data_IF_260531800085
#
_entry.id   IF_260531800085
#
_cell.length_a   1.000
_cell.length_b   1.000
_cell.length_c   1.000
_cell.angle_alpha   90.00
_cell.angle_beta   90.00
_cell.angle_gamma   90.00
#
_symmetry.space_group_name_H-M   'P 1'
#
loop_
_entity.id
_entity.type
_entity.pdbx_description
1 polymer ?
#
# COMPACT_ATOMS: atom_id res chain seq x y z
N UNK A 1 15.35 31.36 38.29
CA UNK A 1 16.12 29.92 38.25
C UNK A 1 14.74 29.66 36.97
N UNK A 2 15.10 29.11 36.30
CA UNK A 2 14.46 29.10 34.38
C UNK A 2 14.45 27.38 34.29
N UNK A 3 13.07 27.38 34.35
CA UNK A 3 12.50 25.76 34.28
C UNK A 3 12.53 25.38 32.86
N UNK A 4 13.98 23.97 32.95
CA UNK A 4 14.19 23.20 32.15
C UNK A 4 12.96 23.05 31.19
N UNK A 5 13.15 23.22 30.32
CA UNK A 5 11.90 22.03 29.23
C UNK A 5 12.48 20.86 29.26
N UNK A 6 10.60 19.88 29.95
CA UNK A 6 10.67 18.66 29.55
C UNK A 6 11.44 18.28 28.15
N UNK A 7 12.22 16.96 28.04
CA UNK A 7 12.26 16.68 26.08
C UNK A 7 11.10 16.09 26.13
N UNK A 8 10.82 16.49 24.63
CA UNK A 8 9.32 15.87 23.83
C UNK A 8 9.33 14.40 23.89
N UNK A 9 8.59 13.79 24.72
CA UNK A 9 8.09 12.44 24.54
C UNK A 9 8.41 11.92 23.31
N UNK A 10 9.19 10.78 22.69
CA UNK A 10 9.56 10.05 21.71
C UNK A 10 8.57 10.16 20.15
N UNK A 11 9.03 10.74 19.48
CA UNK A 11 8.72 10.50 17.94
C UNK A 11 9.32 9.67 17.54
N UNK A 12 8.01 8.49 17.22
CA UNK A 12 8.72 7.17 16.51
C UNK A 12 9.13 7.28 15.58
N UNK A 13 11.11 6.47 15.67
CA UNK A 13 11.79 6.71 14.48
C UNK A 13 10.91 6.16 13.27
N UNK A 14 10.53 7.70 12.81
CA UNK A 14 10.58 7.40 11.06
C UNK A 14 11.96 6.94 10.36
N UNK A 15 11.61 6.10 9.48
CA UNK A 15 12.67 5.96 8.38
C UNK A 15 12.15 5.36 7.04
N UNK A 16 12.71 5.91 5.56
CA UNK A 16 12.27 5.50 4.65
C UNK A 16 13.70 4.56 4.13
N UNK A 17 13.15 3.70 3.71
CA UNK A 17 14.07 2.61 2.50
C UNK A 17 14.28 2.66 1.81
N UNK A 18 14.68 2.17 0.10
CA UNK A 18 14.13 1.99 -0.49
C UNK A 18 14.83 0.54 -1.35
N UNK A 19 13.65 -0.59 -1.31
CA UNK A 19 14.23 -2.06 -1.30
C UNK A 19 14.24 -2.34 -2.67
N UNK A 20 14.86 -3.66 -2.84
CA UNK A 20 14.84 -3.56 -4.62
C UNK A 20 15.18 -5.26 -4.21
N UNK A 21 13.45 -5.73 -5.28
CA UNK A 21 13.50 -7.86 -5.39
C UNK A 21 13.40 -8.30 -6.86
N UNK A 22 14.05 -9.07 -6.70
CA UNK A 22 13.85 -9.97 -8.11
C UNK A 22 12.79 -10.55 -8.22
N UNK A 23 12.07 -10.21 -9.46
CA UNK A 23 10.33 -11.40 -9.73
C UNK A 23 11.05 -12.36 -9.65
N UNK A 24 10.91 -13.52 -9.07
CA UNK A 24 11.05 -15.09 -9.37
C UNK A 24 9.79 -15.58 -9.88
N UNK A 25 8.49 -15.11 -9.90
CA UNK A 25 7.32 -16.08 -9.96
C UNK A 25 6.63 -15.23 -9.86
N UNK A 26 5.07 -15.43 -10.48
CA UNK A 26 4.15 -14.86 -9.85
C UNK A 26 2.74 -15.38 -10.66
N UNK A 27 1.38 -15.87 -9.66
CA UNK A 27 0.29 -16.31 -9.93
C UNK A 27 -1.20 -16.22 -9.88
N UNK A 28 -1.71 -16.34 -10.97
CA UNK A 28 -2.45 -15.30 -11.45
C UNK A 28 -4.31 -16.05 -11.01
N UNK A 29 -5.17 -15.66 -9.85
CA UNK A 29 -6.51 -16.06 -10.66
C UNK A 29 -7.77 -14.62 -10.87
N UNK A 30 -8.58 -15.75 -12.20
CA UNK A 30 -9.05 -14.66 -12.62
C UNK A 30 -10.79 -14.96 -12.29
N UNK A 31 -11.83 -14.32 -11.94
CA UNK A 31 -12.92 -14.91 -11.67
C UNK A 31 -14.36 -13.75 -11.86
N UNK A 32 -15.06 -14.69 -12.37
CA UNK A 32 -16.65 -14.08 -12.92
C UNK A 32 -17.32 -14.78 -12.42
N UNK A 33 -18.53 -14.33 -11.57
CA UNK A 33 -18.96 -15.28 -10.80
C UNK A 33 -20.54 -14.62 -10.32
N UNK A 34 -21.29 -15.12 -9.92
CA UNK A 34 -22.56 -14.51 -8.76
C UNK A 34 -21.44 -13.53 -7.91
N UNK A 35 -22.64 -12.33 -7.10
CA UNK A 35 -21.98 -11.58 -6.36
C UNK A 35 -22.28 -12.83 -5.12
N UNK A 36 -21.49 -13.31 -4.53
CA UNK A 36 -21.77 -14.57 -3.15
C UNK A 36 -23.05 -13.88 -2.16
N UNK A 37 -22.93 -12.42 -1.64
CA UNK A 37 -23.93 -12.03 -0.91
C UNK A 37 -24.98 -11.85 -1.13
N UNK A 38 -25.74 -12.44 -2.65
CA UNK A 38 -26.60 -13.01 -3.01
C UNK A 38 -27.17 -14.44 -3.04
N UNK A 39 -26.11 -15.24 -2.34
CA UNK A 39 -26.39 -16.50 -1.90
C UNK A 39 -26.89 -16.80 -0.68
N UNK A 40 -27.46 -15.73 -0.11
CA UNK A 40 -28.14 -15.80 1.22
C UNK A 40 -27.24 -15.94 2.53
N UNK A 41 -26.24 -15.05 2.26
CA UNK A 41 -25.77 -15.10 3.84
C UNK A 41 -26.30 -14.46 5.02
N UNK A 42 -26.49 -15.03 6.25
CA UNK A 42 -27.66 -13.80 7.37
C UNK A 42 -26.22 -12.90 7.79
N UNK A 43 -25.37 -12.82 6.96
CA UNK A 43 -24.12 -11.26 7.80
C UNK A 43 -24.23 -10.18 6.44
N UNK A 44 -24.93 -10.46 5.45
CA UNK A 44 -24.32 -10.46 4.22
C UNK A 44 -26.02 -9.63 3.87
N UNK A 45 -26.04 -7.95 3.78
CA UNK A 45 -27.12 -7.63 3.53
C UNK A 45 -26.92 -6.86 2.00
N UNK A 46 -27.39 -7.26 0.69
CA UNK A 46 -26.60 -6.59 -0.37
C UNK A 46 -27.93 -5.92 -0.51
N UNK A 47 -27.31 -4.62 -1.22
CA UNK A 47 -27.85 -3.12 -1.42
C UNK A 47 -29.05 -3.02 -2.59
N UNK A 48 -29.92 -2.80 -3.08
CA UNK A 48 -30.12 -2.65 -4.55
C UNK A 48 -29.51 -1.82 -5.05
N UNK A 49 -28.21 -1.30 -4.79
CA UNK A 49 -27.11 -0.93 -6.37
C UNK A 49 -26.04 -2.12 -6.37
N UNK A 50 -26.14 -3.13 -5.50
CA UNK A 50 -24.89 -4.00 -5.15
C UNK A 50 -25.02 -4.53 -6.60
N UNK A 51 -24.01 -4.93 -7.40
CA UNK A 51 -23.83 -5.46 -8.49
C UNK A 51 -24.39 -7.13 -8.46
N UNK A 52 -24.81 -7.64 -9.33
CA UNK A 52 -24.99 -8.98 -9.53
C UNK A 52 -24.29 -9.84 -9.97
N UNK A 53 -23.28 -9.34 -10.75
CA UNK A 53 -22.03 -10.26 -11.10
C UNK A 53 -20.53 -9.65 -10.73
N UNK A 54 -19.74 -10.39 -10.01
CA UNK A 54 -18.41 -9.98 -9.65
C UNK A 54 -17.69 -10.24 -10.16
N UNK A 55 -16.65 -9.78 -10.60
CA UNK A 55 -15.20 -9.76 -11.19
C UNK A 55 -14.09 -9.34 -11.19
N UNK A 56 -13.01 -10.39 -10.28
CA UNK A 56 -12.04 -9.98 -9.69
C UNK A 56 -10.90 -10.60 -10.11
N UNK A 57 -9.30 -9.94 -10.07
CA UNK A 57 -8.49 -10.72 -10.33
C UNK A 57 -7.61 -10.68 -9.08
N UNK A 58 -6.95 -11.84 -9.34
CA UNK A 58 -5.87 -12.23 -7.74
C UNK A 58 -4.79 -12.26 -8.27
N UNK A 59 -3.33 -11.13 -8.21
CA UNK A 59 -2.41 -11.51 -8.69
C UNK A 59 -1.22 -11.56 -7.55
N UNK A 60 -0.86 -12.79 -7.71
CA UNK A 60 0.53 -12.76 -6.07
C UNK A 60 1.56 -12.88 -7.01
N UNK A 61 2.52 -11.74 -6.90
CA UNK A 61 3.73 -11.72 -7.25
C UNK A 61 5.28 -11.67 -6.00
N UNK A 62 6.11 -12.70 -6.21
CA UNK A 62 6.96 -12.70 -4.98
C UNK A 62 8.40 -12.84 -5.70
N UNK A 63 9.48 -12.38 -5.13
CA UNK A 63 10.58 -12.59 -4.99
C UNK A 63 11.46 -12.22 -3.95
N UNK A 64 13.00 -12.43 -4.54
CA UNK A 64 14.21 -12.21 -3.15
C UNK A 64 14.59 -10.70 -3.57
N UNK A 65 15.15 -10.24 -2.45
CA UNK A 65 15.81 -8.60 -1.90
C UNK A 65 16.98 -8.94 -3.18
N UNK A 66 17.22 -8.26 -3.84
CA UNK A 66 18.53 -8.03 -3.91
C UNK A 66 19.02 -6.54 -3.90
N UNK A 67 18.16 -5.68 -3.11
CA UNK A 67 19.11 -4.33 -2.79
C UNK A 67 17.94 -3.89 -1.49
N UNK A 68 18.73 -2.79 -0.73
CA UNK A 68 20.09 -2.77 -0.42
C UNK A 68 20.58 -4.30 -0.27
N UNK A 69 22.00 -4.34 -0.20
CA UNK A 69 22.57 -5.77 -0.34
C UNK A 69 22.70 -5.91 1.55
N UNK A 70 22.25 -5.35 2.58
CA UNK A 70 21.66 -5.52 3.79
C UNK A 70 20.38 -6.39 3.72
N UNK A 71 19.71 -6.17 2.73
CA UNK A 71 18.32 -7.08 3.01
C UNK A 71 18.31 -8.06 2.11
N UNK A 72 19.74 -8.33 1.31
CA UNK A 72 19.50 -9.49 0.18
C UNK A 72 18.99 -10.43 1.08
N UNK A 73 18.51 -11.42 -0.13
CA UNK A 73 17.35 -12.94 0.55
C UNK A 73 16.24 -12.98 1.63
N UNK A 74 16.06 -11.41 1.82
CA UNK A 74 14.62 -11.71 2.46
C UNK A 74 13.47 -11.65 0.76
N UNK A 75 12.52 -12.37 1.38
CA UNK A 75 11.79 -12.77 0.51
C UNK A 75 10.20 -12.03 0.53
N UNK A 76 9.74 -11.18 -0.42
CA UNK A 76 8.48 -10.38 -0.74
C UNK A 76 7.73 -11.29 -1.48
N UNK A 77 6.37 -10.67 -0.84
CA UNK A 77 5.26 -11.65 -1.40
C UNK A 77 4.27 -10.92 -1.64
N UNK A 78 3.49 -10.27 -2.87
CA UNK A 78 2.52 -9.44 -2.64
C UNK A 78 1.37 -9.84 -3.11
N UNK A 79 -0.13 -9.99 -2.52
CA UNK A 79 -1.41 -10.16 -2.80
C UNK A 79 -2.02 -9.23 -3.47
N UNK A 80 -1.69 -8.64 -4.42
CA UNK A 80 -2.51 -7.83 -5.38
C UNK A 80 -4.23 -8.53 -5.44
N UNK A 81 -5.03 -8.06 -5.46
CA UNK A 81 -6.71 -7.79 -5.89
C UNK A 81 -7.09 -6.38 -6.71
N UNK A 82 -7.14 -6.87 -7.76
CA UNK A 82 -7.98 -5.88 -8.79
C UNK A 82 -9.66 -6.11 -8.31
N UNK A 83 -9.88 -5.00 -8.23
CA UNK A 83 -11.40 -4.67 -7.76
C UNK A 83 -11.75 -3.40 -8.05
N UNK A 84 -13.18 -3.41 -8.09
CA UNK A 84 -14.28 -2.32 -8.63
C UNK A 84 -14.53 -1.55 -7.67
N UNK A 85 -14.08 -1.84 -5.99
CA UNK A 85 -14.27 -1.37 -4.53
C UNK A 85 -13.04 -0.48 -4.70
N UNK A 86 -12.04 -1.03 -5.26
CA UNK A 86 -11.06 0.01 -5.06
C UNK A 86 -10.72 1.22 -5.70
N UNK A 87 -12.02 1.29 -6.99
CA UNK A 87 -12.58 2.88 -7.42
C UNK A 87 -13.59 3.73 -6.43
N UNK A 88 -14.10 3.16 -4.76
CA UNK A 88 -14.79 3.86 -3.65
C UNK A 88 -13.69 5.19 -3.67
N UNK A 89 -14.53 6.53 -3.36
CA UNK A 89 -14.10 7.71 -3.92
C UNK A 89 -12.55 7.74 -2.88
N UNK A 90 -11.62 7.81 -4.11
CA UNK A 90 -10.21 8.30 -4.15
C UNK A 90 -10.11 9.04 -2.28
N UNK A 91 -9.71 9.15 -1.70
CA UNK A 91 -9.31 9.69 -0.52
C UNK A 91 -8.85 11.03 -1.27
N UNK A 92 -9.20 12.10 -0.56
CA UNK A 92 -8.76 13.48 -1.49
C UNK A 92 -7.99 13.76 -0.47
N UNK A 93 -7.07 15.44 -0.72
CA UNK A 93 -6.07 16.28 0.56
C UNK A 93 -7.45 16.64 1.48
N UNK A 94 -8.55 16.95 0.86
CA UNK A 94 -9.51 17.49 2.10
C UNK A 94 -9.60 16.67 3.08
N UNK A 95 -10.21 14.63 2.48
CA UNK A 95 -10.24 13.69 3.69
C UNK A 95 -9.27 13.97 4.44
N UNK A 96 -7.86 14.39 4.10
CA UNK A 96 -6.87 14.12 4.88
C UNK A 96 -6.23 15.44 5.82
N UNK A 97 -7.18 16.70 5.37
CA UNK A 97 -6.99 18.08 6.23
C UNK A 97 -6.91 17.35 8.02
N UNK A 98 -5.96 17.80 8.51
CA UNK A 98 -5.52 17.74 10.07
C UNK A 98 -6.94 18.34 10.66
N UNK A 99 -7.57 17.65 11.65
CA UNK A 99 -8.73 18.74 12.02
C UNK A 99 -8.05 19.53 13.89
N UNK A 100 -8.70 20.31 14.25
CA UNK A 100 -7.95 21.33 15.30
C UNK A 100 -8.83 20.31 16.39
N UNK A 101 -8.67 20.79 17.99
CA UNK A 101 -9.58 20.10 18.78
C UNK A 101 -11.30 20.13 18.52
N UNK A 102 -11.72 21.25 17.87
CA UNK A 102 -13.14 21.41 17.68
C UNK A 102 -13.91 20.81 16.15
N UNK A 103 -12.65 20.24 15.92
CA UNK A 103 -13.02 19.09 14.42
C UNK A 103 -12.94 20.14 13.37
N UNK A 104 -12.75 21.40 13.34
CA UNK A 104 -12.50 22.27 12.43
C UNK A 104 -11.36 22.02 11.35
N UNK A 105 -10.99 22.31 10.23
CA UNK A 105 -9.91 22.33 9.30
C UNK A 105 -8.81 22.86 10.11
N UNK A 106 -7.55 22.33 10.11
CA UNK A 106 -6.30 22.90 10.61
C UNK A 106 -5.77 23.73 9.41
N UNK A 107 -4.87 25.10 9.90
CA UNK A 107 -4.03 25.49 8.69
C UNK A 107 -3.18 25.93 10.15
N UNK A 108 -2.18 26.56 8.74
CA UNK A 108 -0.57 26.99 9.60
C UNK A 108 -0.42 28.27 8.53
N UNK A 109 -0.17 29.34 9.38
CA UNK A 109 0.64 30.71 8.80
C UNK A 109 1.40 30.60 8.32
N UNK A 110 1.90 30.84 7.02
CA UNK A 110 3.31 30.58 6.26
C UNK A 110 3.13 32.35 5.62
N UNK A 111 4.57 32.93 5.74
CA UNK A 111 4.08 34.42 4.85
C UNK A 111 3.03 35.02 4.72
N UNK A 112 2.02 34.79 5.98
CA UNK A 112 0.64 35.96 6.07
C UNK A 112 -0.07 35.07 5.01
N UNK A 113 -0.27 34.04 4.73
CA UNK A 113 -0.90 33.19 3.81
C UNK A 113 -1.56 31.91 4.88
N UNK A 114 -2.60 31.26 5.29
CA UNK A 114 -3.16 30.03 5.51
C UNK A 114 -2.62 29.27 5.10
N UNK A 115 -2.20 28.01 4.99
CA UNK A 115 -1.70 26.86 4.06
C UNK A 115 -2.36 25.86 5.27
N UNK A 116 -3.38 24.98 4.52
CA UNK A 116 -3.58 23.35 5.28
C UNK A 116 -2.42 22.53 5.34
N UNK A 117 -3.25 21.77 7.04
CA UNK A 117 -2.25 21.02 7.60
C UNK A 117 -2.76 19.73 7.14
N UNK A 118 -2.16 18.64 6.90
CA UNK A 118 -2.38 17.54 6.23
C UNK A 118 -1.50 16.21 7.31
N UNK A 119 -2.10 15.56 7.59
CA UNK A 119 -1.95 13.89 8.23
C UNK A 119 -2.38 12.67 6.56
N UNK A 120 -1.42 12.28 6.17
CA UNK A 120 -1.63 11.80 4.90
C UNK A 120 -1.51 10.25 6.26
N UNK A 121 -1.88 9.32 5.42
CA UNK A 121 -1.55 7.65 5.80
C UNK A 121 -0.07 7.53 5.52
N UNK A 122 0.28 6.52 6.44
CA UNK A 122 1.83 6.53 6.40
C UNK A 122 2.25 5.58 5.06
N UNK A 123 1.42 5.19 4.42
CA UNK A 123 1.48 4.61 2.77
C UNK A 123 0.58 3.86 2.56
N UNK A 124 0.51 3.32 1.19
CA UNK A 124 -0.50 2.74 0.25
C UNK A 124 -0.83 1.10 0.88
N UNK A 125 -0.07 0.52 1.39
CA UNK A 125 -0.38 -0.43 3.00
C UNK A 125 0.60 -0.98 3.77
N UNK A 126 0.59 -1.92 4.42
CA UNK A 126 1.07 -2.14 5.73
C UNK A 126 1.87 -3.45 4.98
N UNK A 127 2.98 -4.15 5.39
CA UNK A 127 3.99 -5.19 4.93
C UNK A 127 4.31 -5.57 6.56
N UNK A 128 3.53 -6.98 6.54
CA UNK A 128 3.45 -7.86 7.72
C UNK A 128 5.07 -9.11 7.59
N UNK A 129 5.41 -9.40 7.91
CA UNK A 129 6.17 -10.95 8.59
C UNK A 129 5.01 -11.85 8.15
N UNK A 130 5.61 -12.50 7.18
CA UNK A 130 5.00 -14.02 6.52
C UNK A 130 5.51 -15.22 6.90
N UNK A 131 5.40 -16.00 6.23
CA UNK A 131 5.68 -17.33 7.01
C UNK A 131 6.78 -17.66 7.21
N UNK A 132 7.63 -17.46 8.11
CA UNK A 132 9.48 -17.18 8.50
C UNK A 132 10.23 -16.19 8.53
N UNK A 133 11.26 -15.69 9.56
CA UNK A 133 12.10 -14.82 9.38
C UNK A 133 11.79 -13.62 8.59
N UNK A 134 12.48 -14.02 7.42
CA UNK A 134 12.87 -12.81 6.77
C UNK A 134 11.97 -13.03 5.20
N UNK A 135 10.55 -13.45 5.55
CA UNK A 135 9.05 -13.70 4.45
C UNK A 135 8.19 -12.27 5.15
N UNK A 136 8.04 -11.11 3.98
CA UNK A 136 7.11 -9.92 4.13
C UNK A 136 6.13 -10.45 3.18
N UNK A 137 4.94 -10.28 3.88
CA UNK A 137 3.21 -10.18 2.99
C UNK A 137 2.96 -9.11 2.88
N UNK A 138 2.53 -8.47 1.82
CA UNK A 138 1.72 -7.64 1.51
C UNK A 138 0.32 -8.02 0.93
N UNK A 139 -0.73 -7.24 1.39
CA UNK A 139 -2.05 -7.42 0.86
C UNK A 139 -2.55 -5.60 -0.51
N UNK A 140 -2.59 -5.77 -1.07
CA UNK A 140 -2.59 -4.43 -1.73
C UNK A 140 -4.33 -4.41 -2.77
N UNK A 141 -5.02 -3.55 -2.54
CA UNK A 141 -6.39 -3.62 -3.24
C UNK A 141 -6.26 -2.43 -4.13
N UNK A 142 -6.02 -2.98 -5.27
CA UNK A 142 -5.59 -1.42 -6.43
C UNK A 142 -6.80 -1.86 -7.58
N UNK A 143 -7.15 -0.30 -8.52
CA UNK A 143 -8.33 -0.61 -9.79
C UNK A 143 -7.52 -2.15 -10.41
N UNK A 144 -8.98 -2.37 -11.03
CA UNK A 144 -8.50 -3.88 -12.08
C UNK A 144 -7.58 -3.58 -12.73
N UNK A 145 -7.40 -2.42 -13.43
CA UNK A 145 -7.29 -2.02 -14.81
C UNK A 145 -5.10 -2.15 -13.98
N UNK A 146 -4.85 -1.65 -13.06
CA UNK A 146 -3.43 -1.77 -12.57
C UNK A 146 -2.93 -3.01 -12.32
N UNK A 147 -3.90 -3.65 -11.91
CA UNK A 147 -3.49 -5.09 -11.83
C UNK A 147 -4.05 -5.61 -13.15
N UNK A 148 -4.43 -5.67 -14.21
CA UNK A 148 -4.10 -6.14 -15.10
C UNK A 148 -2.32 -5.68 -16.26
N UNK A 149 -2.99 -4.53 -16.28
CA UNK A 149 -1.57 -3.70 -16.51
C UNK A 149 -0.12 -4.41 -15.92
N UNK A 150 -0.29 -4.58 -14.69
CA UNK A 150 1.19 -5.33 -13.81
C UNK A 150 1.08 -7.09 -14.23
N UNK A 151 0.03 -7.68 -14.66
CA UNK A 151 0.49 -8.91 -15.22
C UNK A 151 0.39 -9.02 -16.86
N UNK A 152 0.31 -8.10 -17.65
CA UNK A 152 0.81 -7.70 -18.55
C UNK A 152 1.93 -7.86 -18.67
N UNK A 153 3.01 -6.92 -17.73
CA UNK A 153 4.28 -6.71 -17.94
C UNK A 153 4.61 -7.77 -17.62
N UNK A 154 3.98 -8.42 -16.39
CA UNK A 154 5.21 -9.64 -16.00
C UNK A 154 4.37 -10.82 -17.06
N UNK A 155 3.57 -11.13 -17.70
CA UNK A 155 3.79 -12.06 -18.81
C UNK A 155 4.37 -11.89 -20.31
N UNK A 156 4.86 -10.77 -20.27
CA UNK A 156 5.81 -10.11 -21.62
C UNK A 156 7.28 -9.86 -21.09
N UNK A 157 7.68 -11.09 -19.81
CA UNK A 157 8.87 -10.42 -18.78
C UNK A 157 9.73 -9.13 -19.06
N UNK A 158 8.50 -7.92 -19.05
CA UNK A 158 9.25 -6.67 -19.03
C UNK A 158 9.51 -6.12 -17.85
N UNK A 159 8.77 -6.60 -16.60
CA UNK A 159 9.22 -6.24 -15.22
C UNK A 159 9.61 -7.31 -14.80
N UNK A 160 11.34 -7.52 -14.73
CA UNK A 160 11.89 -8.83 -13.55
C UNK A 160 12.15 -7.81 -12.49
N UNK A 161 11.61 -7.11 -12.12
CA UNK A 161 11.97 -6.07 -10.80
C UNK A 161 11.04 -5.55 -9.67
N UNK A 162 10.88 -5.73 -8.63
CA UNK A 162 9.81 -5.15 -8.10
C UNK A 162 10.65 -3.56 -7.23
N UNK A 163 10.58 -2.36 -7.27
CA UNK A 163 11.31 -1.25 -6.23
C UNK A 163 10.00 -0.85 -5.12
N UNK A 164 10.32 -0.68 -4.27
CA UNK A 164 9.60 -1.15 -3.02
C UNK A 164 10.14 -0.32 -1.80
N UNK A 165 9.44 1.12 -2.00
CA UNK A 165 9.34 2.16 -0.96
C UNK A 165 8.66 1.95 0.28
N UNK A 166 9.80 1.16 0.94
CA UNK A 166 9.33 0.84 2.49
C UNK A 166 9.43 2.60 3.06
N UNK A 167 8.61 2.54 4.14
CA UNK A 167 7.71 3.85 5.32
C UNK A 167 7.81 3.02 6.72
N UNK A 168 8.75 3.22 7.62
CA UNK A 168 8.67 2.37 9.14
C UNK A 168 8.17 3.42 9.97
N UNK A 169 7.25 3.59 10.15
CA UNK A 169 6.64 3.97 11.55
C UNK A 169 6.59 3.11 13.07
N UNK A 170 7.46 3.72 13.73
CA UNK A 170 7.74 2.68 15.24
C UNK A 170 7.96 1.05 14.54
N UNK A 171 7.04 0.32 14.80
CA UNK A 171 7.24 -0.76 15.01
C UNK A 171 6.80 -2.18 13.96
N UNK A 172 5.90 -0.76 13.12
CA UNK A 172 4.77 -0.74 11.49
C UNK A 172 5.97 -0.23 10.40
N UNK A 173 6.04 -1.78 9.47
CA UNK A 173 6.29 -1.28 8.44
C UNK A 173 5.41 -0.90 6.71
N UNK A 174 5.12 0.39 6.15
CA UNK A 174 4.50 0.74 5.37
C UNK A 174 5.00 0.68 3.73
N UNK A 175 4.18 0.18 3.12
CA UNK A 175 4.55 0.80 1.84
C UNK A 175 4.20 2.12 0.96
N UNK A 176 4.93 3.02 0.86
CA UNK A 176 4.96 4.18 0.33
C UNK A 176 4.40 3.95 -1.17
N UNK A 177 5.12 3.11 -2.01
CA UNK A 177 4.73 2.80 -3.48
C UNK A 177 5.47 1.35 -4.09
N UNK A 178 4.42 0.98 -4.46
CA UNK A 178 5.23 -0.53 -5.15
C UNK A 178 5.39 -0.48 -6.67
N UNK A 179 6.13 -0.55 -7.29
CA UNK A 179 6.46 -0.54 -8.54
C UNK A 179 7.45 -1.93 -9.14
N UNK A 180 6.95 -1.95 -10.38
CA UNK A 180 6.87 -3.41 -11.49
C UNK A 180 7.89 -2.40 -12.38
N UNK A 181 8.93 -2.83 -12.69
CA UNK A 181 10.19 -2.30 -13.41
C UNK A 181 11.14 -2.87 -14.56
N UNK A 182 11.72 -3.10 -15.09
CA UNK A 182 12.46 -3.31 -16.06
C UNK A 182 14.06 -2.90 -15.49
N UNK A 183 14.24 -1.48 -14.93
CA UNK A 183 15.34 -1.29 -14.49
C UNK A 183 16.03 -1.99 -13.07
N UNK A 184 17.22 -2.18 -13.14
CA UNK A 184 18.03 -2.63 -11.12
C UNK A 184 17.35 -1.56 -10.51
N UNK A 185 16.67 -1.71 -9.25
CA UNK A 185 16.17 -0.82 -8.40
C UNK A 185 17.40 0.02 -7.56
N UNK A 186 18.54 -0.47 -7.44
CA UNK A 186 20.00 0.05 -7.24
C UNK A 186 20.01 1.44 -7.95
N UNK A 187 19.45 2.04 -9.45
CA UNK A 187 19.51 2.80 -10.33
C UNK A 187 18.90 4.31 -10.40
N UNK A 188 17.71 3.97 -8.95
CA UNK A 188 16.84 4.92 -8.90
C UNK A 188 17.62 6.02 -7.88
#
# INVERSE_FOLDING_TARGET
MPRKKRPSKNKPTESHEHLGARVDGYRVRLEAGLNLDLKGSPVLHPEPTDPVFTYHTTLQIWGEGIFPDERAGEFFDFLIIGTSEADKPRLTLADVQARDRHGGPKTRSYRGVEIPVYEPPPGITLMFPGGGKNHHQTYLPLPPQIASDMLTALATGAAPYMAIHEHKVGNKRWIDTLTLQNTHPAVE
#
